data_IF_794349897585
#
_entry.id   IF_794349897585
#
_cell.length_a   1.000
_cell.length_b   1.000
_cell.length_c   1.000
_cell.angle_alpha   90.00
_cell.angle_beta   90.00
_cell.angle_gamma   90.00
#
_symmetry.space_group_name_H-M   'P 1'
#
loop_
_entity.id
_entity.type
_entity.pdbx_description
1 polymer ?
#
# COMPACT_ATOMS: atom_id res chain seq x y z
N UNK A 1 0.42 -14.36 -10.58
CA UNK A 1 0.40 -14.37 -9.19
C UNK A 1 -0.38 -13.27 -8.80
N UNK A 2 -1.29 -13.96 -8.34
CA UNK A 2 -2.79 -13.16 -7.54
C UNK A 2 -2.22 -12.53 -6.07
N UNK A 3 -3.00 -11.76 -5.96
CA UNK A 3 -2.84 -10.34 -4.51
C UNK A 3 -3.08 -11.72 -4.19
N UNK A 4 -3.84 -12.71 -3.34
CA UNK A 4 -3.75 -13.51 -2.04
C UNK A 4 -2.65 -14.14 -2.02
N UNK A 5 -1.83 -14.60 -3.28
CA UNK A 5 -0.82 -15.25 -3.17
C UNK A 5 0.25 -14.27 -2.62
N UNK A 6 0.30 -12.68 -2.86
CA UNK A 6 1.12 -12.20 -2.52
C UNK A 6 0.93 -11.64 -1.02
N UNK A 7 -0.14 -11.81 -0.66
CA UNK A 7 -0.40 -11.23 0.69
C UNK A 7 0.55 -12.45 1.61
N UNK A 8 -0.18 -13.94 1.22
CA UNK A 8 0.23 -15.29 1.66
C UNK A 8 1.95 -15.02 1.97
N UNK A 9 3.23 -14.88 0.62
CA UNK A 9 4.66 -14.97 0.68
C UNK A 9 4.64 -13.90 1.75
N UNK A 10 3.83 -12.48 1.48
CA UNK A 10 4.95 -11.52 1.84
C UNK A 10 4.42 -11.77 4.16
N UNK A 11 3.78 -13.04 4.15
CA UNK A 11 3.41 -13.06 5.83
C UNK A 11 4.74 -14.21 6.28
N UNK A 12 4.79 -15.14 4.89
CA UNK A 12 6.02 -15.76 5.19
C UNK A 12 7.16 -15.67 5.31
N UNK A 13 7.92 -14.33 4.41
CA UNK A 13 9.08 -13.61 4.10
C UNK A 13 9.34 -12.88 5.34
N UNK A 14 8.06 -12.11 5.61
CA UNK A 14 8.32 -10.96 6.63
C UNK A 14 7.88 -11.17 7.61
N UNK A 15 8.17 -10.37 8.76
CA UNK A 15 7.34 -10.77 9.98
C UNK A 15 6.61 -9.82 10.57
N UNK A 16 5.29 -10.00 9.32
CA UNK A 16 4.26 -8.87 9.10
C UNK A 16 2.81 -9.57 9.10
N UNK A 17 1.82 -9.03 9.18
CA UNK A 17 0.23 -9.63 8.90
C UNK A 17 -0.05 -8.78 7.44
N UNK A 18 -0.52 -9.50 6.46
CA UNK A 18 -1.13 -8.88 5.04
C UNK A 18 -2.74 -9.03 5.68
N UNK A 19 -3.08 -7.80 4.76
CA UNK A 19 -4.72 -7.84 4.49
C UNK A 19 -4.62 -7.20 2.90
N UNK A 20 -5.75 -8.31 2.43
CA UNK A 20 -6.18 -7.99 1.34
C UNK A 20 -7.25 -7.40 0.79
N UNK A 21 -7.25 -5.89 0.62
CA UNK A 21 -8.56 -5.02 0.44
C UNK A 21 -9.34 -5.39 -1.10
N UNK A 22 -10.21 -5.38 -1.01
CA UNK A 22 -11.09 -5.45 -2.59
C UNK A 22 -11.73 -4.12 -3.04
N UNK A 23 -12.68 -4.22 -3.66
CA UNK A 23 -13.16 -2.85 -4.29
C UNK A 23 -11.85 -1.54 -5.08
N UNK A 24 -10.98 -1.70 -4.77
CA UNK A 24 -10.11 -0.76 -5.52
C UNK A 24 -9.48 0.21 -4.40
N UNK A 25 -8.74 1.25 -4.79
CA UNK A 25 -8.58 2.10 -3.82
C UNK A 25 -9.38 3.31 -3.03
N UNK A 26 -10.62 3.55 -4.26
CA UNK A 26 -11.00 4.83 -3.62
C UNK A 26 -12.09 4.11 -2.86
N UNK A 27 -13.93 5.08 -2.82
CA UNK A 27 -14.96 4.74 -1.67
C UNK A 27 -14.50 4.37 -0.35
N UNK A 28 -14.54 3.12 0.42
CA UNK A 28 -15.12 2.95 2.01
C UNK A 28 -12.95 2.50 2.06
N UNK A 29 -12.16 2.03 0.86
CA UNK A 29 -10.79 2.07 0.89
C UNK A 29 -10.09 2.80 1.27
N UNK A 30 -10.53 4.40 0.53
CA UNK A 30 -9.45 5.26 0.71
C UNK A 30 -8.89 5.85 2.03
N UNK A 31 -10.54 5.90 2.86
CA UNK A 31 -9.56 6.01 4.28
C UNK A 31 -8.87 5.07 5.02
N UNK A 32 -9.39 4.51 4.43
CA UNK A 32 -8.09 3.23 5.48
C UNK A 32 -6.93 3.11 4.66
N UNK A 33 -6.63 3.63 3.65
CA UNK A 33 -5.40 3.29 3.03
C UNK A 33 -4.50 4.40 3.07
N UNK A 34 -5.47 5.43 3.53
CA UNK A 34 -4.57 7.28 4.17
C UNK A 34 -3.86 7.01 5.02
N UNK A 35 -5.21 6.37 6.12
CA UNK A 35 -4.52 5.80 7.54
C UNK A 35 -3.59 5.22 7.58
N UNK A 36 -3.18 3.75 7.34
CA UNK A 36 -2.23 3.09 7.00
C UNK A 36 -1.19 3.41 7.01
N UNK A 37 -1.25 4.03 5.34
CA UNK A 37 0.08 4.71 4.71
C UNK A 37 0.63 6.20 5.83
N UNK A 38 -0.53 6.72 6.48
CA UNK A 38 0.11 8.14 7.68
C UNK A 38 0.63 7.59 8.91
N UNK A 39 0.36 6.13 9.13
CA UNK A 39 0.78 4.90 10.49
C UNK A 39 2.56 4.89 9.90
N UNK A 40 2.89 4.86 9.05
CA UNK A 40 3.96 4.44 8.28
C UNK A 40 3.98 2.85 7.91
N UNK A 41 2.92 2.46 7.62
CA UNK A 41 2.80 0.74 7.14
C UNK A 41 2.50 1.00 5.62
N UNK A 42 3.20 0.13 4.27
CA UNK A 42 3.43 -0.22 3.84
C UNK A 42 2.26 -0.92 2.97
N UNK A 43 1.67 -1.02 1.40
CA UNK A 43 1.18 -1.65 1.16
C UNK A 43 1.51 -2.12 -0.56
N UNK A 44 0.92 -2.80 -0.85
CA UNK A 44 1.52 -3.80 -1.86
C UNK A 44 0.40 -3.22 -2.99
N UNK A 45 0.56 -2.76 -4.04
CA UNK A 45 -0.27 -2.40 -5.22
C UNK A 45 0.03 -2.90 -6.87
N UNK A 46 -1.25 -4.13 -7.13
CA UNK A 46 -1.03 -4.69 -8.64
C UNK A 46 -1.66 -3.18 -9.12
N UNK A 47 -0.61 -2.50 -10.44
CA UNK A 47 -0.89 -1.75 -11.65
C UNK A 47 -0.77 -2.19 -12.76
N UNK A 48 -0.95 -1.11 -13.70
CA UNK A 48 -0.34 -1.74 -15.24
C UNK A 48 0.56 -0.69 -15.64
N UNK A 49 1.64 -1.23 -16.05
CA UNK A 49 2.91 -0.56 -16.15
C UNK A 49 3.56 -0.35 -17.45
N UNK A 50 3.29 1.09 -17.37
CA UNK A 50 4.13 1.66 -18.43
C UNK A 50 5.83 1.72 -18.76
N UNK A 51 6.14 2.28 -20.44
CA UNK A 51 7.48 2.18 -20.61
C UNK A 51 8.23 3.12 -19.58
N UNK A 52 7.33 4.00 -18.70
CA UNK A 52 8.40 4.76 -17.96
C UNK A 52 8.41 4.04 -16.21
N UNK A 53 7.87 3.14 -16.26
CA UNK A 53 7.37 2.54 -14.71
C UNK A 53 6.22 2.96 -13.86
N UNK A 54 5.01 4.07 -14.91
CA UNK A 54 4.50 4.80 -14.02
C UNK A 54 2.82 4.08 -13.97
N UNK A 55 1.68 4.35 -13.67
CA UNK A 55 0.28 3.67 -13.88
C UNK A 55 -0.22 4.14 -14.97
N UNK A 56 -0.37 2.87 -15.64
CA UNK A 56 -1.08 3.73 -17.31
C UNK A 56 -2.44 2.47 -17.34
N UNK A 57 -2.92 2.51 -18.34
CA UNK A 57 -4.63 2.17 -18.33
C UNK A 57 -4.72 1.50 -19.78
N UNK A 58 -3.64 0.20 -19.96
CA UNK A 58 -3.76 -1.38 -20.69
C UNK A 58 -4.29 -2.13 -20.48
N UNK A 59 -5.45 -2.46 -20.21
CA UNK A 59 -6.51 -3.17 -19.72
C UNK A 59 -5.35 -4.71 -18.78
N UNK A 60 -4.25 -4.40 -18.08
CA UNK A 60 -3.16 -4.92 -17.26
C UNK A 60 -2.10 -5.58 -18.34
N UNK A 61 -2.38 -5.50 -19.54
CA UNK A 61 -1.20 -6.17 -20.19
C UNK A 61 0.26 -6.14 -19.83
N UNK A 62 0.21 -5.28 -19.19
CA UNK A 62 1.76 -5.04 -18.36
C UNK A 62 1.57 -4.84 -17.06
N UNK A 63 0.64 -5.97 -16.36
CA UNK A 63 0.36 -5.98 -14.51
C UNK A 63 2.02 -6.31 -14.24
N UNK A 64 1.58 -5.59 -13.32
CA UNK A 64 2.67 -5.35 -12.44
C UNK A 64 2.55 -5.29 -10.78
N UNK A 65 4.10 -5.44 -10.02
CA UNK A 65 3.47 -4.76 -8.79
C UNK A 65 4.33 -3.80 -8.21
N UNK A 66 4.07 -2.66 -7.65
CA UNK A 66 4.64 -1.99 -6.50
C UNK A 66 4.52 -1.67 -5.09
N UNK A 67 5.34 -1.29 -4.37
CA UNK A 67 5.27 -1.08 -2.89
C UNK A 67 5.18 0.49 -2.98
N UNK A 68 4.25 0.81 -2.02
CA UNK A 68 3.23 1.95 -1.56
C UNK A 68 4.03 2.41 -0.21
N UNK A 69 5.23 3.43 0.24
CA UNK A 69 5.46 3.27 1.54
C UNK A 69 5.65 4.61 2.05
N UNK A 70 4.55 5.41 1.23
CA UNK A 70 4.38 6.90 1.67
C UNK A 70 3.71 7.65 0.78
N UNK A 71 3.16 9.01 1.00
CA UNK A 71 2.07 10.14 0.73
C UNK A 71 3.04 11.32 0.62
N UNK A 72 2.72 11.92 -0.24
CA UNK A 72 2.41 13.03 -0.32
C UNK A 72 1.13 13.96 -0.69
N UNK A 73 1.11 14.64 0.07
CA UNK A 73 -0.79 15.27 0.44
C UNK A 73 -0.84 17.12 0.07
N UNK A 74 -1.37 17.31 -0.81
CA UNK A 74 -1.83 19.36 -1.03
C UNK A 74 -3.10 19.43 0.01
N UNK A 75 -2.75 20.50 0.24
CA UNK A 75 -3.69 20.83 1.67
C UNK A 75 -4.39 21.97 1.13
N UNK A 76 -5.25 22.11 2.28
CA UNK A 76 -6.18 23.57 1.66
C UNK A 76 -5.02 24.22 2.45
N UNK A 77 -4.94 25.81 2.35
CA UNK A 77 -4.25 27.04 2.95
C UNK A 77 -5.16 26.73 4.60
N UNK A 78 -3.89 26.74 5.45
CA UNK A 78 -4.63 27.08 6.94
C UNK A 78 -5.09 25.92 7.42
N UNK A 79 -5.35 24.06 6.57
CA UNK A 79 -5.24 23.21 7.37
C UNK A 79 -3.94 22.06 7.66
N UNK A 80 -2.63 23.05 7.51
CA UNK A 80 -1.69 22.12 8.04
C UNK A 80 -1.17 22.36 9.69
N UNK A 81 -1.39 21.16 10.06
CA UNK A 81 -0.89 21.13 11.88
C UNK A 81 0.47 21.85 12.10
N UNK A 82 0.03 22.80 13.31
CA UNK A 82 1.33 22.94 13.94
C UNK A 82 2.86 22.10 14.30
N UNK A 83 1.70 20.90 14.08
CA UNK A 83 3.15 20.10 14.72
C UNK A 83 3.75 19.36 13.35
N UNK A 84 3.74 19.86 11.93
CA UNK A 84 4.58 20.09 11.37
C UNK A 84 5.53 21.09 10.87
N UNK A 85 6.74 20.62 10.14
CA UNK A 85 8.04 21.16 10.20
C UNK A 85 8.30 21.68 9.03
N UNK A 86 8.45 22.81 7.77
CA UNK A 86 9.02 22.98 7.20
C UNK A 86 10.31 22.12 6.64
N UNK A 87 10.22 21.86 5.18
CA UNK A 87 11.54 21.02 4.95
C UNK A 87 13.02 22.85 4.20
N UNK A 88 13.78 22.08 5.01
CA UNK A 88 14.65 23.09 5.13
C UNK A 88 15.49 23.59 3.62
N UNK A 89 15.05 22.80 2.46
CA UNK A 89 15.49 22.60 1.02
C UNK A 89 14.32 22.96 0.16
N UNK A 90 13.07 22.54 0.36
CA UNK A 90 11.92 22.91 -0.02
C UNK A 90 11.01 23.59 0.38
N UNK A 91 11.01 24.77 -0.14
CA UNK A 91 9.86 25.63 0.34
C UNK A 91 8.21 25.45 0.04
N UNK A 92 7.56 25.17 1.15
CA UNK A 92 6.19 25.19 1.00
C UNK A 92 5.78 23.59 1.30
N UNK A 93 6.89 22.81 1.10
CA UNK A 93 7.05 21.16 1.95
C UNK A 93 7.05 21.12 3.52
N UNK A 94 6.45 20.38 3.81
CA UNK A 94 5.93 19.84 5.10
C UNK A 94 6.57 18.54 5.78
N UNK A 95 6.99 18.59 6.93
CA UNK A 95 6.95 16.84 7.58
C UNK A 95 5.96 16.84 8.50
N UNK A 96 5.31 16.27 8.50
CA UNK A 96 4.61 15.51 10.23
C UNK A 96 5.62 15.36 11.16
N UNK A 97 5.88 16.05 12.53
CA UNK A 97 6.10 15.42 13.32
C UNK A 97 5.65 13.94 13.82
N UNK A 98 6.49 12.79 14.18
CA UNK A 98 5.34 11.52 14.77
C UNK A 98 4.38 11.82 15.43
N UNK A 99 3.68 12.80 16.32
CA UNK A 99 2.96 12.90 16.67
C UNK A 99 1.62 14.00 16.66
N UNK A 100 2.08 14.20 14.93
CA UNK A 100 1.21 14.84 14.50
C UNK A 100 -0.11 13.77 13.83
N UNK A 101 -1.32 14.37 14.61
CA UNK A 101 -2.55 13.70 13.89
C UNK A 101 -2.15 14.01 12.23
N UNK A 102 -3.15 12.76 11.67
CA UNK A 102 -3.47 12.82 9.97
C UNK A 102 -4.26 14.48 9.71
N UNK A 103 -4.18 14.80 8.50
CA UNK A 103 -5.04 15.73 7.96
C UNK A 103 -6.76 15.24 7.93
N UNK A 104 -7.38 15.71 8.40
CA UNK A 104 -8.78 16.14 7.88
C UNK A 104 -9.08 15.83 6.11
N UNK A 105 -9.73 15.14 6.00
CA UNK A 105 -10.00 14.21 4.56
C UNK A 105 -10.57 15.52 3.60
N UNK A 106 -11.47 16.09 4.07
CA UNK A 106 -12.31 17.59 3.45
C UNK A 106 -11.16 18.43 3.30
N UNK A 107 -9.24 18.79 4.14
CA UNK A 107 -8.75 19.60 3.88
C UNK A 107 -7.93 19.04 2.72
N UNK A 108 -7.65 17.75 2.54
CA UNK A 108 -6.74 16.74 1.58
C UNK A 108 -7.71 17.31 -0.43
N UNK A 109 -6.87 17.68 -0.86
CA UNK A 109 -6.76 18.65 -2.12
C UNK A 109 -6.48 17.36 -3.21
N UNK A 110 -5.20 16.62 -2.40
CA UNK A 110 -4.55 16.26 -3.54
C UNK A 110 -3.70 14.92 -2.62
N UNK A 111 -4.01 14.08 -3.54
CA UNK A 111 -3.26 12.48 -2.78
C UNK A 111 -2.03 12.24 -3.91
N UNK A 112 -0.60 11.83 -3.25
CA UNK A 112 -0.08 11.74 -4.33
C UNK A 112 0.60 10.37 -3.13
N UNK A 113 1.39 8.87 -3.74
CA UNK A 113 1.96 7.34 -3.14
C UNK A 113 2.94 7.35 -4.14
N UNK A 114 4.16 7.59 -2.63
CA UNK A 114 5.57 7.21 -3.01
C UNK A 114 5.05 6.03 -3.68
N UNK A 115 6.18 5.50 -4.77
CA UNK A 115 5.79 4.42 -5.28
C UNK A 115 7.20 3.68 -5.54
N UNK A 116 7.63 2.50 -5.37
CA UNK A 116 8.80 1.98 -6.13
C UNK A 116 8.01 0.53 -6.78
N UNK A 117 8.68 0.18 -7.67
CA UNK A 117 8.24 -1.03 -8.39
C UNK A 117 9.58 -2.06 -8.58
N UNK A 118 9.83 -2.94 -8.89
CA UNK A 118 10.95 -4.04 -9.17
C UNK A 118 12.07 -3.75 -10.58
N UNK A 119 11.79 -2.99 -11.41
CA UNK A 119 12.28 -2.74 -12.78
C UNK A 119 13.18 -1.76 -12.62
N UNK A 120 12.73 -0.42 -11.67
CA UNK A 120 13.25 0.81 -11.30
C UNK A 120 14.12 1.40 -10.14
N UNK A 121 15.50 1.55 -10.20
CA UNK A 121 16.03 2.37 -9.08
C UNK A 121 15.66 3.38 -7.92
N UNK A 122 14.37 4.11 -8.75
CA UNK A 122 14.16 5.26 -8.39
C UNK A 122 12.36 5.26 -7.84
N UNK A 123 12.04 5.47 -6.62
CA UNK A 123 10.62 5.82 -6.19
C UNK A 123 10.03 6.97 -7.06
N UNK A 124 8.97 7.10 -7.29
CA UNK A 124 8.10 7.74 -7.75
C UNK A 124 6.53 8.65 -7.16
N UNK A 125 6.50 9.05 -7.34
CA UNK A 125 5.13 9.98 -7.42
C UNK A 125 4.10 9.80 -7.91
N UNK A 126 3.08 8.92 -7.80
CA UNK A 126 1.85 8.51 -8.61
C UNK A 126 0.40 9.31 -8.02
N UNK A 127 -0.12 10.19 -9.00
CA UNK A 127 -1.34 10.41 -8.56
C UNK A 127 -1.98 9.25 -7.85
N UNK A 128 -2.77 9.58 -6.59
CA UNK A 128 -3.83 8.23 -6.26
C UNK A 128 -4.77 7.61 -6.79
N UNK A 129 -5.35 8.97 -8.06
CA UNK A 129 -6.29 9.06 -8.75
C UNK A 129 -5.69 7.57 -10.10
N UNK A 130 -4.84 8.17 -10.62
CA UNK A 130 -4.21 7.68 -11.51
C UNK A 130 -3.79 5.91 -11.17
N UNK A 131 -3.25 6.22 -10.24
CA UNK A 131 -3.13 4.03 -9.40
C UNK A 131 -4.33 3.23 -9.19
N UNK A 132 -5.34 4.38 -8.76
CA UNK A 132 -6.31 3.74 -8.67
C UNK A 132 -7.31 3.12 -9.80
N UNK A 133 -7.35 4.33 -10.81
CA UNK A 133 -7.48 4.00 -12.37
C UNK A 133 -6.88 2.83 -13.11
N UNK A 134 -5.74 2.50 -12.56
CA UNK A 134 -5.00 1.52 -13.03
C UNK A 134 -5.14 -0.24 -12.57
N UNK A 135 -5.29 0.27 -11.36
CA UNK A 135 -5.49 -1.24 -10.97
C UNK A 135 -6.48 -1.33 -10.98
N UNK A 136 -8.03 -0.38 -10.98
CA UNK A 136 -9.59 -1.23 -10.96
C UNK A 136 -9.70 -1.60 -13.02
N UNK A 137 -8.41 -1.18 -13.56
CA UNK A 137 -8.94 -1.79 -15.03
C UNK A 137 -7.46 -3.20 -15.12
N UNK A 138 -7.17 -3.70 -14.08
CA UNK A 138 -6.28 -4.70 -14.48
C UNK A 138 -7.59 -6.14 -14.80
N UNK A 139 -7.44 -6.62 -16.15
CA UNK A 139 -8.66 -7.25 -16.54
C UNK A 139 -7.88 -8.66 -17.70
N UNK A 140 -7.09 -8.13 -18.55
CA UNK A 140 -6.55 -8.80 -19.27
C UNK A 140 -5.19 -9.51 -19.37
N UNK A 141 -5.16 -10.78 -19.99
CA UNK A 141 -3.33 -11.47 -19.58
C UNK A 141 -3.38 -10.97 -21.16
N UNK A 142 -1.89 -10.97 -21.40
CA UNK A 142 -1.49 -9.54 -22.56
C UNK A 142 -1.54 -10.71 -23.51
N UNK A 143 -2.12 -10.82 -24.80
CA UNK A 143 -2.40 -11.51 -26.40
C UNK A 143 -1.48 -12.04 -26.25
N UNK A 144 -0.03 -11.07 -26.27
CA UNK A 144 1.64 -11.52 -26.48
C UNK A 144 2.04 -12.29 -26.03
N UNK A 145 2.05 -12.22 -24.59
CA UNK A 145 2.47 -13.12 -23.58
C UNK A 145 1.74 -14.42 -23.61
N UNK A 146 0.99 -14.73 -24.26
CA UNK A 146 -0.46 -15.62 -24.61
C UNK A 146 0.31 -16.60 -25.78
N UNK A 147 0.84 -15.75 -26.60
CA UNK A 147 1.12 -16.32 -28.27
C UNK A 147 2.60 -16.82 -28.21
N UNK A 148 3.63 -16.44 -27.31
CA UNK A 148 4.96 -16.59 -27.37
C UNK A 148 5.57 -17.96 -26.87
N UNK A 149 4.83 -19.09 -26.73
CA UNK A 149 5.23 -20.01 -26.32
C UNK A 149 5.82 -20.85 -25.01
N UNK A 150 5.65 -19.29 -24.06
CA UNK A 150 6.31 -19.90 -22.51
C UNK A 150 4.89 -19.63 -21.98
N UNK A 151 5.70 -20.41 -20.55
CA UNK A 151 4.38 -21.19 -19.74
C UNK A 151 3.96 -19.79 -18.95
N UNK A 152 2.94 -19.37 -18.63
CA UNK A 152 2.81 -18.21 -17.35
C UNK A 152 1.89 -18.34 -16.01
N UNK A 153 2.05 -18.67 -15.46
CA UNK A 153 0.83 -18.53 -13.93
C UNK A 153 0.00 -17.39 -13.81
N UNK A 154 -1.17 -17.83 -14.71
CA UNK A 154 -2.31 -17.05 -14.92
C UNK A 154 -3.33 -17.72 -13.65
N UNK A 155 -3.82 -16.77 -12.65
CA UNK A 155 -4.59 -17.35 -11.59
C UNK A 155 -5.77 -17.77 -12.31
N UNK A 156 -6.57 -18.55 -11.32
CA UNK A 156 -8.27 -18.90 -11.96
C UNK A 156 -8.67 -17.95 -11.99
N UNK A 157 -9.57 -17.71 -12.94
CA UNK A 157 -10.54 -16.06 -13.10
C UNK A 157 -9.22 -15.26 -14.08
N UNK A 158 -8.17 -15.94 -14.11
CA UNK A 158 -7.72 -14.57 -15.07
C UNK A 158 -7.29 -13.39 -14.08
N UNK A 159 -6.53 -12.83 -14.98
CA UNK A 159 -6.17 -11.14 -14.26
C UNK A 159 -7.17 -10.19 -13.37
N UNK A 160 -7.96 -10.27 -13.99
CA UNK A 160 -9.31 -9.91 -13.27
C UNK A 160 -9.57 -10.03 -11.93
N UNK A 161 -9.63 -11.54 -11.87
CA UNK A 161 -10.36 -12.04 -10.31
C UNK A 161 -9.23 -12.24 -9.52
N UNK A 162 -8.01 -12.22 -10.04
CA UNK A 162 -6.64 -12.12 -9.13
C UNK A 162 -6.27 -10.66 -8.89
N UNK A 163 -6.29 -10.06 -9.25
CA UNK A 163 -5.46 -8.64 -9.82
C UNK A 163 -6.55 -7.42 -9.94
N UNK A 164 -7.73 -7.04 -10.02
CA UNK A 164 -8.54 -6.42 -10.11
C UNK A 164 -9.13 -5.84 -8.82
N UNK A 165 -8.66 -4.42 -8.82
CA UNK A 165 -9.30 -3.71 -7.39
C UNK A 165 -8.87 -4.40 -5.85
N UNK A 166 -7.38 -4.94 -6.59
CA UNK A 166 -7.39 -5.80 -5.29
C UNK A 166 -5.77 -4.91 -4.71
N UNK A 167 -5.42 -4.92 -2.97
CA UNK A 167 -4.24 -4.15 -2.62
C UNK A 167 -3.89 -4.58 -1.20
N UNK A 168 -2.88 -5.07 -1.19
CA UNK A 168 -2.13 -6.05 0.29
C UNK A 168 -2.07 -4.97 0.93
N UNK A 169 -2.30 -4.83 2.07
CA UNK A 169 -1.85 -3.79 3.48
C UNK A 169 -0.81 -4.77 4.14
N UNK A 170 0.28 -4.31 4.61
CA UNK A 170 1.16 -4.90 5.49
C UNK A 170 1.20 -4.25 6.89
N UNK A 171 1.01 -4.81 7.78
CA UNK A 171 0.95 -4.70 9.37
C UNK A 171 2.22 -5.17 9.64
N UNK A 172 3.22 -4.54 10.77
CA UNK A 172 4.00 -5.04 11.52
C UNK A 172 3.91 -6.17 12.66
N UNK A 173 3.99 -7.19 12.74
CA UNK A 173 3.86 -8.10 13.92
C UNK A 173 4.22 -6.89 14.98
N UNK A 174 3.11 -6.75 15.95
CA UNK A 174 3.97 -6.33 17.16
C UNK A 174 4.09 -7.90 18.07
N UNK A 175 5.28 -7.57 18.50
CA UNK A 175 5.61 -8.68 19.31
C UNK A 175 4.80 -8.94 20.44
N UNK A 176 4.07 -9.74 21.19
CA UNK A 176 3.43 -9.83 22.19
C UNK A 176 4.25 -9.07 23.34
N UNK A 177 3.78 -8.12 23.91
CA UNK A 177 4.44 -7.00 24.75
C UNK A 177 4.84 -8.14 25.97
N UNK A 178 5.83 -7.90 26.37
CA UNK A 178 6.61 -8.67 27.63
C UNK A 178 6.26 -7.93 28.58
N UNK A 179 4.65 -7.89 28.88
CA UNK A 179 4.50 -7.72 30.59
C UNK A 179 4.46 -8.89 31.29
N UNK A 180 5.05 -8.09 32.19
CA UNK A 180 5.26 -9.57 33.30
C UNK A 180 4.08 -9.88 33.83
N UNK A 181 4.27 -11.25 33.71
CA UNK A 181 2.62 -11.96 34.09
C UNK A 181 2.84 -11.13 36.00
N UNK A 182 1.87 -11.24 36.21
CA UNK A 182 1.73 -11.35 38.02
C UNK A 182 2.28 -12.67 38.52
N UNK A 183 2.66 -12.35 39.32
CA UNK A 183 3.59 -13.37 40.28
C UNK A 183 2.26 -13.93 40.84
N UNK A 184 2.08 -15.48 40.50
CA UNK A 184 1.39 -16.62 41.14
C UNK A 184 1.79 -16.76 42.68
N UNK A 185 -0.07 -16.47 43.42
CA UNK A 185 0.31 -16.98 44.79
C UNK A 185 1.11 -17.40 45.18
N UNK A 186 1.85 -17.74 46.50
CA UNK A 186 2.75 -18.54 47.03
C UNK A 186 2.43 -19.71 46.83
N UNK A 187 3.11 -21.10 47.57
CA UNK A 187 2.63 -22.31 47.78
C UNK A 187 1.65 -22.17 49.33
N UNK A 188 0.69 -22.04 49.22
CA UNK A 188 0.34 -22.86 50.91
C UNK A 188 1.54 -23.84 51.61
N UNK A 189 1.64 -23.57 52.77
CA UNK A 189 2.40 -23.78 53.94
C UNK A 189 2.14 -25.19 54.44
N UNK A 190 2.32 -26.20 53.80
CA UNK A 190 2.30 -27.45 54.43
C UNK A 190 2.51 -28.03 55.73
N UNK A 191 1.77 -28.19 56.88
CA UNK A 191 1.98 -28.66 58.35
C UNK A 191 3.42 -29.78 58.45
#
# INVERSE_FOLDING_TARGET
MKAADMAQLAEELFQCRAELLSGGLEGENRGRILRHLTAGCPLLLPYDEDSNHEPCRRRGYRAHWAVVSGLLLGLRGGALSPACQEDGEIAGLFHPSPACPPPAPEDVLEIYLLSKQGKSWRPQLWSYRQAHESNAQLTDFCPKRAGDGKVYVVPAGGVRAGLCGKTVLLHPRTAPSALPQPAGPPPAAER
#
